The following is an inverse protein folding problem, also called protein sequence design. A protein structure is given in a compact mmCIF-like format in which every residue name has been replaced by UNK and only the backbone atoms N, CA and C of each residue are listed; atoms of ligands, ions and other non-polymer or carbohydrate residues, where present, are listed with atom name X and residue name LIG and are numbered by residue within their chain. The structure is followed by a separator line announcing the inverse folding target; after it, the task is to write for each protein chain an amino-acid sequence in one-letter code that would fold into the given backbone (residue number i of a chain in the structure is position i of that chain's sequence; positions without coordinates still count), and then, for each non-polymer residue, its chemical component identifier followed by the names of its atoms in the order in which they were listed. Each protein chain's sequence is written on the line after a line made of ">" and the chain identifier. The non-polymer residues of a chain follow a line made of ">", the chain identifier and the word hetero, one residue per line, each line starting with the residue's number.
data_IF_962149056520
#
_entry.id   IF_962149056520
#
_cell.length_a   1.000
_cell.length_b   1.000
_cell.length_c   1.000
_cell.angle_alpha   90.00
_cell.angle_beta   90.00
_cell.angle_gamma   90.00
#
_symmetry.space_group_name_H-M   'P 1'
#
loop_
_entity.id
_entity.type
_entity.pdbx_description
1 polymer ?
#
# COMPACT_ATOMS: atom_id res chain seq x y z
N UNK A 1 -9.47 -7.06 -13.15
CA UNK A 1 -10.39 -7.47 -11.76
C UNK A 1 -11.33 -6.19 -11.61
N UNK A 2 -11.79 -5.69 -10.68
CA UNK A 2 -12.83 -4.20 -10.55
C UNK A 2 -12.21 -3.06 -9.80
N UNK A 3 -12.23 -2.08 -10.32
CA UNK A 3 -11.54 -0.69 -9.12
C UNK A 3 -11.76 -1.00 -7.56
N UNK A 4 -11.29 -0.77 -6.63
CA UNK A 4 -10.94 -1.07 -5.07
C UNK A 4 -12.72 -0.25 -4.99
N UNK A 5 -12.81 1.04 -5.79
CA UNK A 5 -13.81 2.24 -5.67
C UNK A 5 -15.31 1.48 -5.51
N UNK A 6 -15.15 0.65 -6.78
CA UNK A 6 -16.79 -0.16 -6.95
C UNK A 6 -16.88 -1.18 -5.91
N UNK A 7 -16.03 -2.13 -5.48
CA UNK A 7 -15.92 -2.88 -4.64
C UNK A 7 -16.10 -2.50 -3.10
N UNK A 8 -15.55 -1.69 -2.94
CA UNK A 8 -15.92 -1.08 -1.48
C UNK A 8 -15.80 0.61 -1.49
N UNK A 9 -17.15 1.03 -1.75
CA UNK A 9 -17.77 2.29 -1.64
C UNK A 9 -17.25 3.01 -0.42
N UNK A 10 -17.12 4.46 -0.22
CA UNK A 10 -16.76 5.11 1.06
C UNK A 10 -15.68 4.88 1.46
N UNK A 11 -14.42 4.38 1.10
CA UNK A 11 -13.13 4.10 1.70
C UNK A 11 -12.52 5.21 1.07
N UNK A 12 -11.68 6.00 2.40
CA UNK A 12 -11.32 7.39 2.18
C UNK A 12 -9.83 7.49 0.78
N UNK A 13 -9.57 8.27 0.18
CA UNK A 13 -8.38 8.14 -0.45
C UNK A 13 -7.91 6.69 -1.57
N UNK A 14 -9.33 6.65 -1.62
CA UNK A 14 -9.16 5.20 -2.42
C UNK A 14 -8.45 4.93 -3.92
N UNK A 15 -7.84 3.79 -4.27
CA UNK A 15 -6.85 4.02 -5.82
C UNK A 15 -6.89 2.30 -6.09
N UNK A 16 -6.70 2.53 -7.60
CA UNK A 16 -6.10 1.18 -7.60
C UNK A 16 -5.34 1.35 -8.59
N UNK A 17 -3.98 1.82 -8.51
CA UNK A 17 -2.98 1.93 -8.93
C UNK A 17 -2.37 0.90 -10.63
N UNK A 18 -2.58 -0.29 -9.84
CA UNK A 18 -2.21 -1.64 -10.83
C UNK A 18 -3.21 -2.20 -10.57
N UNK A 19 -3.13 -3.48 -11.62
CA UNK A 19 -4.46 -4.62 -11.37
C UNK A 19 -3.46 -5.39 -10.26
N UNK A 20 -4.83 -5.49 -9.44
CA UNK A 20 -4.39 -6.30 -7.98
C UNK A 20 -3.63 -5.83 -6.71
N UNK A 21 -3.31 -4.37 -7.11
CA UNK A 21 -3.49 -3.73 -5.45
C UNK A 21 -4.32 -2.22 -5.65
N UNK A 22 -5.03 -2.85 -4.55
CA UNK A 22 -5.76 -1.60 -4.45
C UNK A 22 -5.33 -0.87 -2.95
N UNK A 23 -5.12 0.69 -2.78
CA UNK A 23 -5.27 1.35 -1.68
C UNK A 23 -5.94 2.48 -1.27
N UNK A 24 -5.75 2.77 0.38
CA UNK A 24 -6.87 3.50 0.79
C UNK A 24 -6.33 4.16 1.74
N UNK A 25 -6.61 5.49 2.72
CA UNK A 25 -6.71 5.55 4.15
C UNK A 25 -7.55 4.43 4.72
N UNK A 26 -7.70 4.44 6.28
CA UNK A 26 -8.03 3.68 6.73
C UNK A 26 -9.61 3.13 6.66
N UNK A 27 -9.41 1.84 6.21
CA UNK A 27 -10.94 0.77 5.91
C UNK A 27 -11.44 0.47 6.95
N UNK A 28 -12.92 0.63 7.35
CA UNK A 28 -13.99 0.22 8.38
C UNK A 28 -14.06 -1.42 8.20
N UNK A 29 -14.20 -1.72 9.12
CA UNK A 29 -14.62 -3.35 9.18
C UNK A 29 -15.41 -3.76 7.91
N UNK A 30 -16.58 -3.05 7.63
CA UNK A 30 -17.35 -3.30 6.40
C UNK A 30 -16.55 -3.41 5.08
N UNK A 31 -16.05 -2.36 4.67
CA UNK A 31 -14.41 -2.49 3.61
C UNK A 31 -14.11 -3.31 3.38
N UNK A 32 -13.28 -4.23 4.37
CA UNK A 32 -12.75 -5.48 4.83
C UNK A 32 -13.66 -6.85 4.22
N UNK A 33 -14.69 -6.77 4.82
CA UNK A 33 -15.57 -7.89 4.48
C UNK A 33 -15.90 -7.96 2.95
N UNK A 34 -16.06 -6.73 2.26
CA UNK A 34 -16.09 -6.51 0.66
C UNK A 34 -14.69 -6.77 -0.33
N UNK A 35 -14.06 -6.45 0.34
CA UNK A 35 -13.01 -7.20 -0.53
C UNK A 35 -12.28 -8.38 -0.31
N UNK A 36 -12.72 -8.58 0.42
CA UNK A 36 -12.71 -10.09 0.75
C UNK A 36 -13.59 -10.92 -0.19
N UNK A 37 -14.69 -10.72 -0.04
CA UNK A 37 -15.73 -11.34 -1.11
C UNK A 37 -15.33 -11.19 -3.06
N UNK A 38 -14.32 -10.15 -3.09
CA UNK A 38 -14.60 -9.93 -4.00
C UNK A 38 -12.89 -10.21 -4.56
N UNK A 39 -12.59 -10.95 -3.43
CA UNK A 39 -11.23 -11.78 -3.79
C UNK A 39 -9.53 -11.28 -3.29
N UNK A 40 -10.08 -10.41 -2.54
CA UNK A 40 -8.54 -9.73 -1.90
C UNK A 40 -7.82 -10.95 -1.12
N UNK A 41 -6.59 -11.02 -1.07
CA UNK A 41 -5.96 -11.88 -0.31
C UNK A 41 -5.04 -11.35 0.76
N UNK A 42 -4.63 -10.43 0.69
CA UNK A 42 -3.93 -10.01 1.54
C UNK A 42 -4.22 -8.28 1.91
N UNK A 43 -4.05 -7.82 3.28
CA UNK A 43 -4.40 -6.52 3.94
C UNK A 43 -2.58 -6.19 4.66
N UNK A 44 -2.46 -4.96 4.12
CA UNK A 44 -0.93 -4.44 4.45
C UNK A 44 -1.02 -3.09 4.59
N UNK A 45 -1.07 -3.40 6.34
CA UNK A 45 -1.38 -2.13 7.17
C UNK A 45 -0.42 -1.25 7.62
N UNK A 46 -0.17 -0.52 7.06
CA UNK A 46 1.13 1.18 7.55
C UNK A 46 1.00 1.58 8.60
N UNK A 47 0.24 1.35 9.53
CA UNK A 47 -0.39 2.38 10.72
C UNK A 47 0.41 1.54 11.97
N UNK A 48 1.05 2.84 12.48
CA UNK A 48 1.55 2.42 14.16
C UNK A 48 0.39 1.72 15.12
N UNK A 49 0.87 0.85 16.05
CA UNK A 49 0.06 0.23 17.17
C UNK A 49 -1.03 1.82 17.33
N UNK A 50 -0.44 2.98 17.66
CA UNK A 50 -1.11 3.91 18.71
C UNK A 50 -2.28 4.30 17.65
N UNK A 51 -2.41 3.75 16.54
CA UNK A 51 -3.30 4.55 15.56
C UNK A 51 -4.65 3.35 15.78
N UNK A 52 -6.19 4.15 16.29
CA UNK A 52 -6.84 3.07 16.67
C UNK A 52 -8.27 2.90 15.57
N UNK A 53 -7.87 1.82 15.15
CA UNK A 53 -9.30 1.96 13.48
C UNK A 53 -10.19 1.67 14.31
N UNK A 54 -10.69 1.24 15.32
CA UNK A 54 -12.41 1.31 16.47
C UNK A 54 -12.55 0.04 16.37
N UNK A 55 -11.75 -1.14 15.76
CA UNK A 55 -12.07 -2.33 15.65
C UNK A 55 -10.63 -3.59 15.43
N UNK A 56 -10.82 -4.28 15.79
CA UNK A 56 -9.48 -5.28 15.71
C UNK A 56 -9.62 -5.92 14.15
N UNK A 57 -8.57 -4.93 13.27
CA UNK A 57 -8.29 -5.42 12.07
C UNK A 57 -7.59 -6.38 12.03
N UNK A 58 -6.92 -7.50 12.26
CA UNK A 58 -5.90 -8.36 12.29
C UNK A 58 -7.14 -9.09 12.82
N UNK A 59 -8.02 -9.10 13.42
CA UNK A 59 -9.21 -10.45 13.58
C UNK A 59 -10.33 -10.41 12.33
N UNK A 60 -10.19 -9.46 12.45
CA UNK A 60 -11.42 -8.90 11.11
C UNK A 60 -10.82 -9.67 10.14
N UNK A 61 -9.85 -9.09 9.40
CA UNK A 61 -8.70 -9.68 8.01
C UNK A 61 -8.39 -11.53 7.82
N UNK A 62 -8.46 -11.74 9.41
CA UNK A 62 -8.40 -13.29 9.11
C UNK A 62 -9.15 -13.92 9.23
N UNK A 63 -10.49 -13.22 10.21
CA UNK A 63 -12.13 -14.12 10.27
C UNK A 63 -12.51 -14.09 8.63
N UNK A 64 -11.97 -13.52 7.10
CA UNK A 64 -12.92 -13.50 6.22
C UNK A 64 -11.74 -13.97 5.45
N UNK A 65 -11.25 -14.63 5.43
CA UNK A 65 -9.95 -15.64 5.01
C UNK A 65 -8.73 -14.30 4.26
N UNK A 66 -8.39 -13.22 4.71
CA UNK A 66 -7.14 -12.66 4.24
C UNK A 66 -5.94 -12.90 5.10
N UNK A 67 -5.03 -12.63 4.46
CA UNK A 67 -3.55 -12.06 5.30
C UNK A 67 -3.39 -11.12 5.79
N UNK A 68 -3.30 -10.76 7.06
CA UNK A 68 -2.68 -10.00 7.83
C UNK A 68 -1.46 -9.77 8.07
N UNK A 69 -0.91 -8.63 7.42
CA UNK A 69 0.45 -8.05 7.62
C UNK A 69 0.67 -6.17 7.77
N UNK A 70 1.21 -6.75 9.16
CA UNK A 70 0.93 -5.38 9.64
C UNK A 70 2.81 -4.47 9.49
N UNK A 71 2.86 -3.67 9.09
CA UNK A 71 4.14 -2.70 9.25
C UNK A 71 4.52 -1.64 9.32
N UNK A 72 4.75 -1.34 10.78
CA UNK A 72 3.57 0.06 11.16
C UNK A 72 5.10 1.11 10.40
N UNK A 73 4.54 2.42 10.05
CA UNK A 73 5.57 3.19 9.56
C UNK A 73 4.86 4.58 9.88
N UNK A 74 6.15 5.08 10.68
CA UNK A 74 5.33 6.47 11.30
C UNK A 74 5.81 7.19 10.00
N UNK A 75 5.28 8.75 9.61
CA UNK A 75 4.90 9.73 9.10
C UNK A 75 6.43 10.44 8.89
N UNK A 76 7.45 10.18 8.58
CA UNK A 76 8.64 10.56 8.24
C UNK A 76 9.71 10.17 7.48
N UNK A 77 10.47 10.29 6.83
CA UNK A 77 11.34 10.16 6.09
C UNK A 77 12.42 8.79 6.83
N UNK A 78 12.83 8.86 7.84
CA UNK A 78 13.61 7.96 8.85
C UNK A 78 12.79 6.68 8.81
N UNK A 79 11.69 6.52 9.00
CA UNK A 79 10.43 5.42 8.94
C UNK A 79 10.68 4.74 7.73
N UNK A 80 11.41 4.84 6.58
CA UNK A 80 11.40 4.61 5.70
C UNK A 80 13.02 4.34 5.05
N UNK A 81 13.14 3.76 5.62
CA UNK A 81 14.69 2.28 5.62
C UNK A 81 14.30 1.25 4.28
N UNK A 82 15.70 1.31 4.03
CA UNK A 82 16.10 0.65 2.96
C UNK A 82 15.21 -1.01 2.93
N UNK A 83 15.40 -1.24 4.38
CA UNK A 83 14.74 -2.75 5.01
C UNK A 83 12.88 -3.04 4.42
N UNK A 84 12.42 -2.13 4.96
CA UNK A 84 11.07 -0.94 4.59
C UNK A 84 10.74 -1.34 3.14
N UNK A 85 11.52 -0.32 2.23
CA UNK A 85 11.20 -0.14 0.46
C UNK A 85 12.06 -1.82 0.24
N UNK A 86 12.45 -2.73 0.19
CA UNK A 86 12.68 -4.15 0.07
C UNK A 86 11.87 -4.98 0.24
N UNK A 87 11.22 -4.93 1.61
CA UNK A 87 9.90 -5.42 2.13
C UNK A 87 8.67 -5.35 1.24
N UNK A 88 9.00 -3.93 0.65
CA UNK A 88 7.39 -3.97 0.47
C UNK A 88 7.16 -4.44 -1.23
N UNK A 89 8.70 -4.36 -1.45
CA UNK A 89 8.74 -4.77 -3.09
C UNK A 89 8.46 -6.21 -2.87
N UNK A 90 9.20 -6.95 -1.88
CA UNK A 90 8.86 -8.53 -1.53
C UNK A 90 7.09 -8.57 -1.78
N UNK A 91 6.29 -7.94 -1.09
CA UNK A 91 5.29 -8.01 -0.89
C UNK A 91 4.55 -8.01 -1.98
N UNK A 92 4.80 -7.15 -2.93
CA UNK A 92 4.12 -6.59 -4.03
C UNK A 92 4.44 -7.15 -5.37
N UNK A 93 5.59 -8.04 -5.50
CA UNK A 93 5.73 -8.87 -6.36
C UNK A 93 5.00 -10.32 -6.35
N UNK A 94 5.22 -10.62 -5.00
CA UNK A 94 4.44 -12.21 -5.08
C UNK A 94 3.07 -12.23 -5.59
N UNK A 95 3.01 -13.20 -6.23
CA UNK A 95 1.44 -13.57 -7.21
C UNK A 95 0.50 -13.73 -6.15
N UNK A 96 0.94 -14.77 -5.00
CA UNK A 96 0.28 -15.20 -4.19
C UNK A 96 -0.39 -14.64 -3.19
N UNK A 97 0.01 -13.28 -2.95
CA UNK A 97 -0.79 -12.26 -2.01
C UNK A 97 -1.36 -11.58 -2.98
N UNK A 98 -1.58 -11.07 -4.02
CA UNK A 98 -2.52 -10.65 -4.77
C UNK A 98 -3.55 -11.45 -4.81
N UNK A 99 -4.59 -10.60 -5.54
CA UNK A 99 -4.90 -9.27 -4.61
C UNK A 99 -4.55 -8.63 -3.65
N UNK A 100 -3.85 -7.52 -3.31
CA UNK A 100 -2.99 -7.03 -2.07
C UNK A 100 -3.98 -5.34 -1.65
N UNK A 101 -4.44 -5.16 -0.83
CA UNK A 101 -4.92 -4.27 -0.04
C UNK A 101 -3.79 -3.13 0.71
N UNK A 102 -3.37 -2.20 0.30
CA UNK A 102 -2.41 -1.49 1.02
C UNK A 102 -3.16 0.15 1.39
N UNK A 103 -3.21 -0.01 3.12
CA UNK A 103 -3.56 1.04 3.74
C UNK A 103 -2.81 1.59 5.04
N UNK A 104 -3.21 3.01 5.03
CA UNK A 104 -2.77 3.85 6.46
C UNK A 104 -3.87 4.59 6.56
N UNK A 105 -3.63 5.73 7.66
CA UNK A 105 -4.63 6.72 7.94
C UNK A 105 -5.37 7.37 6.92
N UNK A 106 -4.23 7.60 6.28
CA UNK A 106 -4.84 9.16 5.02
C UNK A 106 -4.37 8.73 3.46
N UNK A 107 -3.78 7.26 3.44
CA UNK A 107 -2.85 6.96 1.74
C UNK A 107 -1.78 7.45 1.87
N UNK A 108 -0.90 8.75 2.95
CA UNK A 108 -0.21 9.84 2.77
C UNK A 108 0.97 8.36 3.12
N UNK A 109 1.45 7.42 3.47
CA UNK A 109 2.19 6.38 3.62
C UNK A 109 2.41 5.31 2.48
N UNK A 110 1.21 5.20 1.49
CA UNK A 110 1.19 4.35 0.46
C UNK A 110 2.04 4.52 -0.58
N UNK A 111 1.76 5.76 -0.95
CA UNK A 111 2.58 6.62 -1.92
C UNK A 111 3.74 5.77 -1.99
N UNK A 112 5.09 6.08 -1.24
CA UNK A 112 6.07 6.11 -1.48
C UNK A 112 7.03 4.55 -1.37
N UNK A 113 5.56 3.98 -0.97
CA UNK A 113 6.14 2.57 -1.19
C UNK A 113 5.77 1.89 -2.08
N UNK A 114 4.92 2.47 -3.26
CA UNK A 114 4.58 1.70 -4.60
C UNK A 114 5.70 2.07 -5.91
N UNK A 115 6.94 3.76 -5.09
CA UNK A 115 7.62 4.04 -6.34
C UNK A 115 8.75 3.08 -6.28
N UNK A 116 9.50 2.53 -5.60
CA UNK A 116 10.58 1.55 -5.75
C UNK A 116 10.46 0.30 -6.32
N UNK A 117 8.74 0.16 -5.94
CA UNK A 117 8.15 -1.47 -6.58
C UNK A 117 8.25 -0.77 -8.04
N UNK A 118 7.65 0.23 -8.74
CA UNK A 118 6.89 0.31 -9.98
C UNK A 118 8.53 0.77 -11.00
N UNK A 119 9.41 0.97 -10.23
CA UNK A 119 10.70 1.43 -11.06
C UNK A 119 11.67 0.04 -11.26
N UNK A 120 11.74 -0.96 -9.68
CA UNK A 120 12.71 -2.13 -9.92
C UNK A 120 12.30 -3.08 -9.94
N UNK A 121 10.64 -3.37 -9.85
CA UNK A 121 9.98 -4.42 -10.51
C UNK A 121 9.31 -4.57 -11.62
N UNK A 122 8.79 -3.41 -11.95
CA UNK A 122 8.24 -3.27 -12.59
C UNK A 122 9.03 -2.47 -14.33
N UNK A 123 9.79 -2.32 -14.19
CA UNK A 123 10.23 -1.24 -15.23
C UNK A 123 9.85 0.34 -15.92
N UNK A 124 9.70 0.72 -14.77
CA UNK A 124 8.76 1.91 -14.71
C UNK A 124 9.87 3.14 -14.78
N UNK A 125 10.14 4.11 -15.30
CA UNK A 125 10.58 5.06 -15.34
C UNK A 125 10.22 6.25 -14.17
N UNK A 126 11.48 6.50 -13.50
CA UNK A 126 10.98 7.23 -12.03
C UNK A 126 9.72 8.75 -12.35
N UNK A 127 9.81 9.29 -13.39
CA UNK A 127 8.33 10.60 -14.05
C UNK A 127 7.30 9.65 -14.04
N UNK A 128 7.53 8.21 -14.46
CA UNK A 128 5.80 7.21 -14.25
C UNK A 128 5.78 6.61 -13.17
N UNK A 129 6.02 6.55 -12.55
CA UNK A 129 6.59 5.71 -11.16
C UNK A 129 5.56 7.16 -10.35
N UNK A 130 6.63 8.16 -10.20
CA UNK A 130 5.73 8.88 -9.62
C UNK A 130 4.46 9.70 -9.74
N UNK A 131 4.09 9.21 -11.26
CA UNK A 131 2.77 10.28 -11.75
C UNK A 131 2.01 9.18 -11.30
N UNK A 132 1.81 7.28 -11.40
CA UNK A 132 1.33 6.51 -10.94
C UNK A 132 0.59 6.74 -9.02
N UNK A 133 2.00 6.89 -8.57
CA UNK A 133 1.85 7.50 -7.18
C UNK A 133 0.89 8.33 -6.54
N UNK A 134 1.53 9.40 -7.65
CA UNK A 134 0.69 10.20 -7.52
C UNK A 134 -1.00 10.68 -7.24
N UNK A 135 -1.74 9.04 -8.16
CA UNK A 135 -3.11 9.20 -8.30
C UNK A 135 -3.22 8.24 -7.12
N UNK A 136 -2.37 8.13 -6.24
CA UNK A 136 -2.91 6.85 -4.98
C UNK A 136 -3.51 7.98 -3.59
N UNK A 137 -2.90 9.16 -3.74
CA UNK A 137 -3.19 9.87 -2.61
C UNK A 137 -2.51 11.30 -2.61
N UNK A 138 -2.71 11.50 -1.01
CA UNK A 138 -2.01 12.68 -0.46
C UNK A 138 -0.09 12.66 -0.49
N UNK A 139 0.64 13.68 -0.96
CA UNK A 139 1.93 13.32 -0.70
C UNK A 139 2.83 14.21 -0.05
N UNK A 140 3.75 13.52 0.31
CA UNK A 140 5.01 14.36 1.07
C UNK A 140 5.97 14.55 0.46
N UNK A 141 6.38 15.21 0.42
CA UNK A 141 7.90 15.59 -0.97
C UNK A 141 9.10 14.31 -0.24
N UNK A 142 9.16 14.82 1.28
CA UNK A 142 10.17 13.91 1.49
C UNK A 142 10.08 12.25 2.13
N UNK A 143 9.27 11.88 2.22
CA UNK A 143 8.78 10.51 1.72
C UNK A 143 9.03 10.23 0.21
N UNK A 144 8.23 10.86 -0.97
CA UNK A 144 8.73 10.63 -2.51
C UNK A 144 9.65 10.76 -2.40
N UNK A 145 10.65 11.65 -2.15
CA UNK A 145 12.35 12.02 -2.37
C UNK A 145 12.97 10.57 -1.91
N UNK A 146 13.17 10.23 -0.89
CA UNK A 146 13.24 8.81 0.13
C UNK A 146 13.19 7.66 -0.78
N UNK A 147 11.57 7.51 -1.38
CA UNK A 147 11.50 6.52 -2.29
C UNK A 147 11.94 6.72 -3.53
N UNK A 148 12.81 7.41 -3.90
CA UNK A 148 12.89 7.80 -5.22
C UNK A 148 14.66 7.37 -5.13
N UNK A 149 15.39 8.19 -4.03
CA UNK A 149 16.68 8.35 -3.88
C UNK A 149 16.90 6.37 -4.00
N UNK A 150 16.23 5.35 -3.09
CA UNK A 150 16.59 4.23 -3.11
C UNK A 150 16.16 3.62 -4.01
N UNK A 151 15.65 3.59 -5.42
CA UNK A 151 14.94 3.37 -6.67
C UNK A 151 16.44 3.66 -7.48
N UNK A 152 16.75 4.71 -7.23
CA UNK A 152 18.05 5.14 -8.34
C UNK A 152 19.33 4.76 -7.94
N UNK A 153 19.52 4.50 -6.45
CA UNK A 153 20.64 3.98 -5.85
C UNK A 153 21.05 2.59 -6.50
N UNK A 154 19.87 1.89 -6.48
CA UNK A 154 19.33 0.37 -7.05
C UNK A 154 19.34 -0.28 -8.41
N UNK A 155 19.26 1.33 -9.33
CA UNK A 155 18.78 1.13 -10.93
C UNK A 155 20.19 0.91 -11.91
N UNK A 156 21.03 1.17 -11.47
CA UNK A 156 22.44 0.85 -12.14
C UNK A 156 23.49 -0.05 -11.33
N UNK A 157 23.09 -0.91 -10.60
CA UNK A 157 23.70 -2.17 -10.06
C UNK A 157 23.41 -3.43 -10.45
#
# INVERSE_FOLDING_TARGET
>A
MKDVREIAPGLENAGYPLEGVATAGQPEQEHLEQLAKAGYRTVLDLRTSEEDPGFDESETARGVGMEYVHMPLEVKPEAFTDEVFARARELLADPERRPIFIHCASAVRVVPLLIPYLILDEGRRPDEAAAIASEVGPQKDELRDAALRYADERRDA
#
